data_IF_976233866657
#
_entry.id   IF_976233866657
#
_cell.length_a   1.000
_cell.length_b   1.000
_cell.length_c   1.000
_cell.angle_alpha   90.00
_cell.angle_beta   90.00
_cell.angle_gamma   90.00
#
_symmetry.space_group_name_H-M   'P 1'
#
loop_
_entity.id
_entity.type
_entity.pdbx_description
1 polymer ?
#
# COMPACT_ATOMS: atom_id res chain seq x y z
N UNK A 1 -60.23 -98.72 68.25
CA UNK A 1 -59.44 -97.81 67.54
C UNK A 1 -58.80 -97.75 66.28
N UNK A 2 -59.41 -97.53 65.56
CA UNK A 2 -59.40 -97.48 64.18
C UNK A 2 -58.81 -95.98 63.69
N UNK A 3 -57.91 -95.47 62.99
CA UNK A 3 -57.42 -94.39 62.91
C UNK A 3 -58.03 -94.01 61.36
N UNK A 4 -58.51 -92.84 61.10
CA UNK A 4 -59.07 -92.37 60.17
C UNK A 4 -57.69 -91.99 59.07
N UNK A 5 -57.79 -93.45 58.12
CA UNK A 5 -56.26 -92.94 56.63
C UNK A 5 -56.84 -91.45 55.92
N UNK A 6 -55.84 -90.52 56.05
CA UNK A 6 -56.16 -89.32 55.53
C UNK A 6 -56.57 -89.69 54.04
N UNK A 7 -57.82 -89.39 53.49
CA UNK A 7 -58.04 -90.00 51.72
C UNK A 7 -57.39 -88.35 50.82
N UNK A 8 -56.31 -87.60 51.01
CA UNK A 8 -56.01 -86.69 50.27
C UNK A 8 -54.67 -86.51 50.50
N UNK A 9 -53.81 -87.06 49.26
CA UNK A 9 -52.33 -86.88 49.05
C UNK A 9 -52.98 -85.96 47.67
N UNK A 10 -52.19 -85.29 47.44
CA UNK A 10 -52.69 -84.26 46.19
C UNK A 10 -51.93 -84.72 44.78
N UNK A 11 -53.26 -84.80 43.94
CA UNK A 11 -52.89 -85.70 42.79
C UNK A 11 -51.89 -84.49 42.34
N UNK A 12 -50.65 -84.68 41.76
CA UNK A 12 -49.89 -84.42 40.61
C UNK A 12 -50.57 -84.07 38.97
N UNK A 13 -51.16 -83.75 38.95
CA UNK A 13 -51.88 -84.21 37.61
C UNK A 13 -53.04 -82.85 36.80
N UNK A 14 -52.95 -81.87 37.63
CA UNK A 14 -53.42 -80.90 37.10
C UNK A 14 -52.37 -79.57 36.59
N UNK A 15 -52.51 -79.34 34.92
CA UNK A 15 -51.62 -78.40 34.56
C UNK A 15 -51.03 -77.11 35.05
N UNK A 16 -49.75 -76.80 36.24
CA UNK A 16 -49.73 -75.91 37.03
C UNK A 16 -50.20 -74.75 36.03
N UNK A 17 -50.80 -73.88 36.79
CA UNK A 17 -51.14 -72.23 36.14
C UNK A 17 -49.73 -71.57 36.14
N UNK A 18 -49.94 -71.20 34.38
CA UNK A 18 -48.30 -69.68 34.50
C UNK A 18 -48.68 -68.80 34.91
N UNK A 19 -48.15 -67.46 35.33
CA UNK A 19 -48.31 -66.53 35.82
C UNK A 19 -47.67 -65.86 34.77
N UNK A 20 -47.58 -64.50 34.55
CA UNK A 20 -46.78 -63.43 33.25
C UNK A 20 -45.79 -62.91 34.65
N UNK A 21 -44.47 -62.67 34.28
CA UNK A 21 -43.49 -62.44 34.90
C UNK A 21 -43.68 -60.68 34.99
N UNK A 22 -43.94 -59.38 36.02
CA UNK A 22 -43.50 -58.33 35.69
C UNK A 22 -42.19 -58.46 36.48
N UNK A 23 -41.31 -56.92 35.96
CA UNK A 23 -40.07 -56.42 36.71
C UNK A 23 -39.97 -56.79 38.00
N UNK A 24 -40.88 -57.45 39.01
CA UNK A 24 -40.52 -57.79 40.22
C UNK A 24 -41.92 -58.58 40.66
N UNK A 25 -41.72 -59.82 40.40
CA UNK A 25 -42.67 -60.77 40.21
C UNK A 25 -43.56 -61.40 39.33
N UNK A 26 -44.55 -62.19 39.77
CA UNK A 26 -46.09 -62.05 38.61
C UNK A 26 -47.33 -61.27 38.71
N UNK A 27 -47.70 -61.30 37.81
CA UNK A 27 -49.22 -59.97 37.20
C UNK A 27 -49.68 -60.26 38.25
N UNK A 28 -49.85 -59.24 39.52
CA UNK A 28 -51.11 -59.33 40.48
C UNK A 28 -52.20 -59.44 39.78
N UNK A 29 -52.47 -58.89 38.81
CA UNK A 29 -53.84 -58.87 37.99
C UNK A 29 -54.38 -60.20 37.85
N UNK A 30 -53.22 -61.38 37.16
CA UNK A 30 -53.70 -62.61 37.09
C UNK A 30 -53.47 -63.89 38.33
N UNK A 31 -52.62 -63.22 39.59
CA UNK A 31 -52.79 -63.83 40.44
C UNK A 31 -53.92 -63.59 41.36
N UNK A 32 -54.36 -62.39 41.33
CA UNK A 32 -55.98 -62.13 42.57
C UNK A 32 -57.15 -62.77 41.98
N UNK A 33 -56.72 -62.64 40.04
CA UNK A 33 -57.97 -63.57 39.70
C UNK A 33 -58.44 -64.71 40.16
N UNK A 34 -56.68 -65.29 39.80
CA UNK A 34 -56.74 -67.06 40.05
C UNK A 34 -57.37 -67.46 41.28
N UNK A 35 -56.65 -66.72 42.38
CA UNK A 35 -57.03 -66.61 44.15
C UNK A 35 -58.48 -67.18 43.68
N UNK A 36 -59.08 -65.70 43.76
CA UNK A 36 -60.76 -65.62 43.57
C UNK A 36 -61.02 -66.45 43.19
N UNK A 37 -60.94 -67.67 41.54
CA UNK A 37 -61.09 -68.54 41.04
C UNK A 37 -61.64 -69.91 42.20
N UNK A 38 -59.96 -70.12 42.64
CA UNK A 38 -59.84 -71.55 43.42
C UNK A 38 -60.51 -71.02 44.85
N UNK A 39 -60.63 -69.70 45.07
CA UNK A 39 -61.62 -69.74 46.31
C UNK A 39 -62.63 -69.91 46.32
N UNK A 40 -63.58 -70.01 44.73
CA UNK A 40 -64.58 -70.43 44.29
C UNK A 40 -65.41 -71.84 44.37
N UNK A 41 -64.09 -72.75 43.82
CA UNK A 41 -64.04 -74.29 43.15
C UNK A 41 -63.51 -74.91 44.65
N UNK A 42 -62.83 -73.83 45.76
CA UNK A 42 -63.36 -74.75 46.94
C UNK A 42 -64.18 -74.84 48.19
N UNK A 43 -65.17 -73.38 47.97
CA UNK A 43 -66.30 -73.54 48.03
C UNK A 43 -67.65 -74.91 47.81
N UNK A 44 -67.21 -74.62 46.24
CA UNK A 44 -68.74 -75.60 45.79
C UNK A 44 -67.69 -77.09 46.41
N UNK A 45 -66.47 -77.38 46.41
CA UNK A 45 -66.13 -78.59 46.90
C UNK A 45 -66.66 -78.81 48.60
N UNK A 46 -66.68 -78.42 49.18
CA UNK A 46 -67.10 -78.07 50.35
C UNK A 46 -68.66 -78.23 50.78
N UNK A 47 -69.37 -77.66 49.85
CA UNK A 47 -70.77 -77.62 49.74
C UNK A 47 -71.21 -79.46 49.45
N UNK A 48 -70.07 -79.61 48.29
CA UNK A 48 -70.19 -81.30 47.90
C UNK A 48 -70.07 -81.71 48.99
N UNK A 49 -69.11 -82.03 49.40
CA UNK A 49 -68.39 -82.72 50.74
C UNK A 49 -69.71 -82.86 51.98
N UNK A 50 -70.54 -81.68 51.74
CA UNK A 50 -71.64 -81.41 53.03
C UNK A 50 -73.08 -81.77 52.77
N UNK A 51 -73.43 -82.15 51.46
CA UNK A 51 -74.18 -82.42 50.64
C UNK A 51 -74.09 -84.35 51.11
N UNK A 52 -72.65 -84.71 50.73
CA UNK A 52 -72.43 -86.33 50.78
C UNK A 52 -72.53 -86.86 52.19
N UNK A 53 -71.85 -85.65 53.21
CA UNK A 53 -71.94 -86.26 54.91
C UNK A 53 -73.65 -86.25 54.89
N UNK A 54 -74.61 -85.40 54.62
CA UNK A 54 -76.11 -85.28 55.09
C UNK A 54 -76.65 -86.82 54.92
N UNK A 55 -76.01 -86.81 53.51
CA UNK A 55 -76.74 -88.77 52.70
C UNK A 55 -76.29 -89.44 53.64
N UNK A 56 -75.18 -89.64 54.17
CA UNK A 56 -74.32 -90.82 55.08
C UNK A 56 -75.30 -91.15 56.16
N UNK A 57 -75.47 -89.21 56.78
CA UNK A 57 -76.55 -89.75 58.37
C UNK A 57 -77.60 -90.14 57.96
N UNK A 58 -78.22 -89.54 56.91
CA UNK A 58 -79.63 -90.41 56.23
C UNK A 58 -80.34 -91.56 56.40
N UNK A 59 -78.90 -92.45 55.48
CA UNK A 59 -79.20 -93.84 55.20
C UNK A 59 -78.35 -94.29 56.84
N UNK A 60 -77.86 -93.87 57.44
CA UNK A 60 -77.56 -94.34 58.32
C UNK A 60 -78.94 -94.75 59.45
N UNK A 61 -79.25 -93.57 59.81
CA UNK A 61 -80.82 -93.52 60.49
C UNK A 61 -81.96 -94.64 59.73
N UNK A 62 -81.96 -95.04 58.29
CA UNK A 62 -82.59 -95.56 58.04
C UNK A 62 -82.14 -97.36 58.48
N UNK A 63 -80.80 -97.09 58.34
CA UNK A 63 -80.77 -98.85 58.84
C UNK A 63 -80.96 -99.09 60.39
N UNK A 64 -80.80 -98.03 61.45
CA UNK A 64 -81.12 -98.48 62.46
C UNK A 64 -82.71 -98.57 62.73
N UNK A 65 -83.51 -98.05 62.08
CA UNK A 65 -85.01 -98.02 61.84
C UNK A 65 -85.13 -99.41 61.54
N UNK A 66 -84.79 -100.05 60.30
CA UNK A 66 -85.31 -101.40 59.72
C UNK A 66 -84.41 -102.34 60.94
N UNK A 67 -83.57 -102.31 61.68
CA UNK A 67 -82.96 -103.06 62.11
C UNK A 67 -84.07 -102.97 63.63
N UNK A 68 -84.98 -102.51 63.59
CA UNK A 68 -85.70 -102.16 65.13
C UNK A 68 -86.94 -102.88 64.79
N UNK A 69 -87.62 -102.79 63.51
CA UNK A 69 -88.83 -103.21 62.58
C UNK A 69 -88.35 -104.86 62.81
N UNK A 70 -87.12 -105.09 62.50
CA UNK A 70 -86.63 -106.74 62.52
C UNK A 70 -86.72 -107.16 63.66
N UNK A 71 -86.36 -106.62 64.93
CA UNK A 71 -86.50 -107.06 65.91
C UNK A 71 -88.01 -107.48 66.68
N UNK A 72 -89.15 -106.27 66.06
CA UNK A 72 -90.59 -106.58 66.66
C UNK A 72 -90.77 -107.85 65.91
N UNK A 73 -90.93 -107.81 64.76
CA UNK A 73 -91.50 -108.89 63.84
C UNK A 73 -91.08 -110.55 64.64
N UNK A 74 -89.87 -110.30 65.62
CA UNK A 74 -89.41 -111.74 66.23
C UNK A 74 -90.37 -112.32 67.43
N UNK A 75 -90.76 -110.80 68.19
CA UNK A 75 -91.38 -110.99 69.39
C UNK A 75 -92.99 -111.38 69.02
N UNK A 76 -93.79 -112.23 67.93
CA UNK A 76 -95.19 -112.54 68.14
C UNK A 76 -95.64 -113.97 67.88
N UNK A 77 -95.71 -114.67 69.21
CA UNK A 77 -96.70 -115.82 68.85
C UNK A 77 -98.01 -115.59 68.45
N UNK A 78 -98.49 -116.76 67.93
CA UNK A 78 -99.45 -117.13 67.15
C UNK A 78 -100.57 -117.83 68.47
N UNK A 79 -101.89 -117.63 68.20
CA UNK A 79 -102.80 -118.60 69.05
C UNK A 79 -104.29 -118.97 67.99
N UNK A 80 -104.47 -120.01 67.88
CA UNK A 80 -105.96 -119.83 67.55
C UNK A 80 -106.26 -121.07 68.29
N UNK A 81 -107.57 -121.30 68.52
CA UNK A 81 -108.25 -121.84 69.63
C UNK A 81 -109.92 -122.10 68.75
N UNK A 82 -110.59 -123.26 68.98
CA UNK A 82 -112.23 -123.52 68.68
C UNK A 82 -112.55 -125.15 69.17
N UNK A 83 -113.12 -125.29 69.91
CA UNK A 83 -114.02 -126.36 70.19
C UNK A 83 -115.17 -127.04 69.76
N UNK A 84 -115.44 -127.58 69.65
CA UNK A 84 -117.06 -128.54 68.50
C UNK A 84 -118.38 -128.33 69.82
N UNK A 85 -119.60 -128.08 69.07
CA UNK A 85 -120.60 -128.09 69.84
C UNK A 85 -121.10 -129.53 69.35
N UNK A 86 -121.88 -130.62 69.94
CA UNK A 86 -122.64 -131.39 69.98
C UNK A 86 -124.08 -131.17 70.40
N UNK A 87 -125.23 -131.49 69.79
CA UNK A 87 -126.78 -131.83 70.18
C UNK A 87 -127.50 -130.48 70.34
N UNK A 88 -127.54 -129.67 69.13
CA UNK A 88 -128.94 -129.12 68.28
C UNK A 88 -129.29 -129.72 67.42
N UNK A 89 -130.50 -130.30 67.37
CA UNK A 89 -130.66 -130.90 65.62
C UNK A 89 -131.69 -131.07 65.37
N UNK A 90 -132.91 -130.01 65.83
CA UNK A 90 -134.05 -129.58 64.96
C UNK A 90 -134.50 -127.85 65.02
N UNK A 91 -134.08 -127.36 66.14
CA UNK A 91 -134.33 -125.64 66.32
C UNK A 91 -133.54 -125.66 65.96
N UNK A 92 -132.35 -126.12 65.55
CA UNK A 92 -130.72 -125.60 65.55
C UNK A 92 -131.30 -125.41 63.78
N UNK A 93 -131.74 -126.29 63.29
CA UNK A 93 -132.18 -126.08 61.86
C UNK A 93 -132.54 -124.93 61.03
N UNK A 94 -133.92 -124.56 62.24
CA UNK A 94 -134.53 -123.38 61.81
C UNK A 94 -133.93 -122.14 61.95
N UNK A 95 -132.82 -122.14 63.44
CA UNK A 95 -132.53 -121.03 63.51
C UNK A 95 -131.31 -120.85 62.85
N UNK A 96 -130.71 -122.17 62.07
CA UNK A 96 -129.99 -122.34 61.09
C UNK A 96 -130.11 -121.51 59.65
N UNK A 97 -131.80 -122.25 59.57
CA UNK A 97 -132.17 -121.67 58.62
C UNK A 97 -132.40 -119.84 58.06
N UNK A 98 -132.70 -119.32 59.47
CA UNK A 98 -133.68 -118.04 59.73
C UNK A 98 -131.65 -117.64 59.37
N UNK A 99 -130.83 -117.61 60.25
CA UNK A 99 -129.79 -117.52 60.04
C UNK A 99 -128.68 -117.51 58.87
N UNK A 100 -128.86 -118.48 58.10
CA UNK A 100 -128.23 -118.73 56.62
C UNK A 100 -129.19 -117.65 55.80
N UNK A 101 -130.80 -117.06 55.76
CA UNK A 101 -131.45 -116.21 55.00
C UNK A 101 -130.73 -115.01 55.30
N UNK A 102 -130.42 -114.82 57.01
CA UNK A 102 -130.49 -113.32 57.82
C UNK A 102 -128.59 -112.74 56.99
N UNK A 103 -127.41 -114.25 57.03
CA UNK A 103 -126.53 -113.97 56.27
C UNK A 103 -126.78 -113.41 55.36
N UNK A 104 -127.35 -114.12 54.11
CA UNK A 104 -127.48 -113.99 52.65
C UNK A 104 -128.03 -112.74 52.17
N UNK A 105 -128.90 -112.46 53.55
CA UNK A 105 -129.62 -110.80 53.28
C UNK A 105 -128.45 -109.31 54.01
N UNK A 106 -127.41 -109.99 54.90
CA UNK A 106 -125.93 -109.20 55.17
C UNK A 106 -125.07 -109.03 54.14
N UNK A 107 -124.93 -110.34 53.73
CA UNK A 107 -124.07 -110.42 52.42
C UNK A 107 -124.62 -109.68 51.33
N UNK A 108 -125.99 -110.06 50.97
CA UNK A 108 -126.35 -108.99 49.83
C UNK A 108 -126.40 -107.79 49.90
N UNK A 109 -126.79 -107.32 51.24
CA UNK A 109 -126.83 -105.73 51.83
C UNK A 109 -125.37 -105.14 51.83
N UNK A 110 -124.12 -105.97 52.46
CA UNK A 110 -122.78 -105.18 52.11
C UNK A 110 -121.98 -105.49 51.10
N UNK A 111 -122.57 -106.93 50.34
CA UNK A 111 -122.02 -106.66 48.83
C UNK A 111 -122.51 -104.95 48.30
N UNK A 112 -123.95 -104.85 48.08
CA UNK A 112 -124.60 -103.88 47.45
C UNK A 112 -123.53 -102.28 48.17
N UNK A 113 -123.52 -102.25 49.45
CA UNK A 113 -122.78 -101.15 50.22
C UNK A 113 -121.14 -100.87 49.43
N UNK A 114 -120.74 -102.12 49.11
CA UNK A 114 -119.13 -101.95 49.12
C UNK A 114 -119.17 -101.73 47.61
N UNK A 115 -120.26 -102.41 47.07
CA UNK A 115 -120.01 -102.04 45.04
C UNK A 115 -120.49 -100.53 45.44
N UNK A 116 -121.33 -99.94 45.94
CA UNK A 116 -121.40 -98.23 46.04
C UNK A 116 -120.64 -97.23 46.45
N UNK A 117 -119.74 -98.21 47.18
CA UNK A 117 -118.88 -96.86 47.56
C UNK A 117 -117.56 -97.50 47.04
N UNK A 118 -116.89 -98.71 46.36
CA UNK A 118 -116.22 -98.83 45.41
C UNK A 118 -116.94 -98.37 44.18
N UNK A 119 -117.97 -97.88 43.46
CA UNK A 119 -118.45 -97.18 42.36
C UNK A 119 -118.37 -95.41 42.48
N UNK A 120 -118.53 -94.70 44.15
CA UNK A 120 -118.03 -93.84 44.74
C UNK A 120 -116.44 -93.36 44.40
N UNK A 121 -116.01 -94.34 44.87
CA UNK A 121 -114.80 -94.29 45.06
C UNK A 121 -114.09 -94.17 43.95
N UNK A 122 -114.17 -94.85 42.65
CA UNK A 122 -113.80 -95.03 41.16
C UNK A 122 -114.14 -93.55 40.46
N UNK A 123 -115.60 -93.32 40.52
CA UNK A 123 -115.85 -91.64 40.35
C UNK A 123 -114.84 -90.68 40.76
N UNK A 124 -114.74 -90.67 41.94
CA UNK A 124 -114.04 -89.81 42.89
C UNK A 124 -112.53 -89.83 42.31
N UNK A 125 -111.68 -90.94 41.91
CA UNK A 125 -110.45 -91.32 41.66
C UNK A 125 -110.40 -90.90 39.77
N UNK A 126 -111.89 -91.15 39.01
CA UNK A 126 -111.85 -90.82 37.90
C UNK A 126 -111.76 -88.68 37.45
N UNK A 127 -112.60 -88.80 37.87
CA UNK A 127 -112.98 -87.09 38.13
C UNK A 127 -111.39 -86.31 38.77
N UNK A 128 -110.31 -86.59 40.21
CA UNK A 128 -109.42 -86.01 40.11
C UNK A 128 -108.30 -86.54 39.60
N UNK A 129 -108.57 -87.77 38.79
CA UNK A 129 -107.32 -88.17 37.33
C UNK A 129 -108.19 -87.06 36.24
N UNK A 130 -108.99 -87.06 35.74
CA UNK A 130 -109.50 -85.48 34.79
C UNK A 130 -108.88 -84.54 35.29
N UNK A 131 -109.15 -84.29 36.45
CA UNK A 131 -109.23 -82.59 36.87
C UNK A 131 -107.48 -82.43 37.27
N UNK A 132 -106.89 -83.29 37.10
CA UNK A 132 -105.56 -83.78 37.53
C UNK A 132 -104.77 -83.94 35.84
N UNK A 133 -105.36 -84.09 34.67
CA UNK A 133 -104.73 -84.16 33.07
C UNK A 133 -106.12 -82.91 32.66
N UNK A 134 -106.45 -81.79 33.20
CA UNK A 134 -107.07 -80.67 33.01
C UNK A 134 -105.97 -79.69 33.21
N UNK A 135 -105.99 -79.40 34.40
CA UNK A 135 -104.48 -78.71 35.08
C UNK A 135 -103.21 -79.30 34.82
N UNK A 136 -103.03 -80.08 34.20
CA UNK A 136 -101.86 -80.27 33.54
C UNK A 136 -101.54 -79.91 31.99
N UNK A 137 -102.59 -79.91 31.43
CA UNK A 137 -102.71 -79.54 29.67
C UNK A 137 -102.84 -77.80 30.15
N UNK A 138 -103.50 -77.41 30.81
CA UNK A 138 -103.46 -75.63 31.57
C UNK A 138 -101.80 -75.35 31.37
N UNK A 139 -101.53 -76.01 32.64
CA UNK A 139 -100.21 -75.59 33.08
C UNK A 139 -98.89 -76.05 31.71
N UNK A 140 -99.09 -77.20 30.85
CA UNK A 140 -98.38 -77.22 29.73
C UNK A 140 -98.67 -76.45 28.36
N UNK A 141 -99.82 -75.90 28.43
CA UNK A 141 -100.07 -74.39 27.56
C UNK A 141 -100.08 -73.11 28.06
N UNK A 142 -99.71 -72.62 29.31
CA UNK A 142 -99.21 -71.60 29.87
C UNK A 142 -97.14 -71.56 30.01
N UNK A 143 -97.09 -72.84 29.89
CA UNK A 143 -95.33 -73.01 29.67
C UNK A 143 -95.04 -73.06 28.08
N UNK A 144 -96.16 -73.42 27.31
CA UNK A 144 -95.50 -73.44 26.01
C UNK A 144 -95.62 -71.97 25.11
N UNK A 145 -96.79 -71.10 25.69
CA UNK A 145 -96.93 -70.05 25.44
C UNK A 145 -95.76 -68.74 26.19
N UNK A 146 -95.57 -69.14 27.73
CA UNK A 146 -93.91 -68.69 28.22
C UNK A 146 -92.82 -68.67 27.64
N UNK A 147 -93.20 -69.78 27.02
CA UNK A 147 -91.58 -70.11 26.43
C UNK A 147 -91.57 -69.13 25.28
N UNK A 148 -92.83 -69.07 23.93
CA UNK A 148 -92.91 -68.52 23.16
C UNK A 148 -92.73 -66.73 22.53
N UNK A 149 -93.39 -66.25 24.70
CA UNK A 149 -93.21 -64.89 24.46
C UNK A 149 -91.74 -64.86 24.99
N UNK A 150 -90.99 -65.75 25.92
CA UNK A 150 -89.35 -65.33 25.87
C UNK A 150 -88.69 -65.29 24.90
N UNK A 151 -88.65 -66.66 23.76
CA UNK A 151 -88.29 -66.21 22.42
C UNK A 151 -88.57 -65.25 21.94
N UNK A 152 -89.23 -64.61 21.31
CA UNK A 152 -90.04 -63.47 20.69
C UNK A 152 -89.06 -62.36 21.65
N UNK A 153 -89.21 -62.05 22.94
CA UNK A 153 -88.72 -61.17 23.78
C UNK A 153 -86.97 -61.27 23.74
N UNK A 154 -86.22 -62.27 23.30
CA UNK A 154 -85.02 -62.79 23.38
C UNK A 154 -84.75 -62.24 21.58
N UNK A 155 -85.18 -62.33 20.55
CA UNK A 155 -85.41 -61.89 19.19
C UNK A 155 -85.39 -60.84 19.40
N UNK A 156 -86.16 -59.55 19.73
CA UNK A 156 -86.44 -58.72 19.81
C UNK A 156 -85.23 -57.93 20.92
N UNK A 157 -84.85 -58.39 21.25
CA UNK A 157 -84.09 -57.48 22.07
C UNK A 157 -82.77 -58.13 21.69
N UNK A 158 -82.38 -59.14 20.35
CA UNK A 158 -81.09 -59.50 20.07
C UNK A 158 -81.11 -58.29 18.28
N UNK A 159 -82.64 -58.24 17.86
CA UNK A 159 -82.85 -57.56 17.01
C UNK A 159 -82.58 -55.91 16.95
N UNK A 160 -83.13 -55.46 18.11
CA UNK A 160 -82.34 -53.86 18.89
C UNK A 160 -81.17 -53.88 18.89
N UNK A 161 -80.25 -54.89 19.66
CA UNK A 161 -78.96 -54.63 19.92
C UNK A 161 -78.16 -54.65 18.34
N UNK A 162 -79.01 -55.47 17.73
CA UNK A 162 -78.02 -55.55 16.33
C UNK A 162 -78.22 -53.95 15.54
N UNK A 163 -79.68 -53.57 15.54
CA UNK A 163 -79.81 -52.29 14.86
C UNK A 163 -78.86 -51.74 15.61
N UNK A 164 -78.78 -51.17 17.02
CA UNK A 164 -78.22 -50.04 17.63
C UNK A 164 -76.41 -50.62 17.44
N UNK A 165 -76.11 -51.63 16.99
CA UNK A 165 -74.73 -52.09 16.68
C UNK A 165 -74.18 -51.74 15.57
N UNK A 166 -75.77 -51.87 14.39
CA UNK A 166 -75.58 -51.39 12.90
C UNK A 166 -74.71 -49.75 13.05
N UNK A 167 -76.07 -49.22 13.94
CA UNK A 167 -76.19 -47.66 13.63
C UNK A 167 -74.93 -46.98 14.19
N UNK A 168 -74.17 -47.30 15.43
CA UNK A 168 -72.80 -47.24 16.11
C UNK A 168 -71.92 -47.62 15.10
N UNK A 169 -71.67 -48.91 14.08
CA UNK A 169 -70.92 -48.46 13.05
C UNK A 169 -70.94 -47.75 12.02
N UNK A 170 -72.43 -47.82 11.33
CA UNK A 170 -72.06 -46.63 10.42
C UNK A 170 -71.83 -44.82 10.88
N UNK A 171 -71.66 -45.05 11.94
CA UNK A 171 -72.28 -43.70 12.77
C UNK A 171 -70.06 -43.81 12.83
N UNK A 172 -69.92 -44.56 13.19
CA UNK A 172 -68.17 -44.73 13.23
C UNK A 172 -67.58 -44.68 11.97
N UNK A 173 -67.71 -45.07 10.74
CA UNK A 173 -67.39 -45.15 10.14
C UNK A 173 -67.58 -43.54 9.12
N UNK A 174 -68.72 -43.15 9.59
CA UNK A 174 -69.00 -41.75 8.97
C UNK A 174 -68.08 -40.95 9.25
N UNK A 175 -67.50 -41.04 10.66
CA UNK A 175 -66.49 -40.22 11.65
C UNK A 175 -65.29 -40.46 11.04
N UNK A 176 -65.13 -41.59 10.60
CA UNK A 176 -63.63 -42.04 10.07
C UNK A 176 -63.11 -41.33 8.88
N UNK A 177 -64.54 -41.37 8.14
CA UNK A 177 -64.50 -41.36 6.48
C UNK A 177 -64.37 -39.42 6.41
N UNK A 178 -65.21 -38.78 7.50
CA UNK A 178 -65.13 -37.23 7.49
C UNK A 178 -63.50 -37.05 8.12
N UNK A 179 -63.09 -37.70 9.25
CA UNK A 179 -61.74 -37.47 9.36
C UNK A 179 -60.40 -37.64 8.68
N UNK A 180 -61.00 -38.65 7.83
CA UNK A 180 -59.83 -38.83 6.93
C UNK A 180 -60.14 -37.79 5.54
N UNK A 181 -60.94 -37.24 5.18
CA UNK A 181 -61.25 -36.19 4.13
C UNK A 181 -60.77 -35.03 4.73
N UNK A 182 -61.11 -34.86 5.94
CA UNK A 182 -60.53 -33.78 6.29
C UNK A 182 -59.10 -33.60 6.76
N UNK A 183 -58.37 -34.91 6.96
CA UNK A 183 -57.38 -34.84 6.97
C UNK A 183 -56.53 -34.49 5.88
N UNK A 184 -57.02 -35.83 4.58
CA UNK A 184 -56.64 -35.08 3.40
C UNK A 184 -56.31 -33.95 2.87
N UNK A 185 -57.72 -33.08 2.85
CA UNK A 185 -58.26 -31.38 2.68
C UNK A 185 -57.05 -30.76 3.36
N UNK A 186 -56.36 -30.98 4.70
CA UNK A 186 -55.68 -30.25 5.66
C UNK A 186 -53.84 -30.54 5.00
N UNK A 187 -53.95 -31.68 4.89
CA UNK A 187 -52.58 -31.92 3.71
C UNK A 187 -52.49 -31.38 2.51
N UNK A 188 -53.76 -31.52 1.69
CA UNK A 188 -53.66 -30.76 0.10
C UNK A 188 -53.50 -29.03 0.58
N UNK A 189 -54.14 -28.20 1.66
CA UNK A 189 -53.82 -26.94 1.92
C UNK A 189 -52.91 -26.71 2.44
N UNK A 190 -51.67 -27.42 3.63
CA UNK A 190 -50.42 -27.46 4.06
C UNK A 190 -49.54 -27.66 2.80
N UNK A 191 -50.08 -28.50 1.99
CA UNK A 191 -48.97 -28.69 0.58
C UNK A 191 -49.08 -27.22 -0.50
N UNK A 192 -49.95 -26.79 -1.04
CA UNK A 192 -50.59 -25.88 -1.02
C UNK A 192 -49.94 -24.56 -0.75
N UNK A 193 -49.57 -23.99 0.54
CA UNK A 193 -49.32 -23.25 1.07
C UNK A 193 -48.23 -23.52 1.20
N UNK A 194 -47.51 -24.43 1.27
CA UNK A 194 -46.33 -24.36 1.47
C UNK A 194 -45.58 -24.45 -0.36
N UNK A 195 -46.12 -25.01 -1.20
CA UNK A 195 -45.91 -24.36 -2.32
C UNK A 195 -46.02 -22.99 -3.01
N UNK A 196 -47.07 -22.22 -2.66
CA UNK A 196 -47.13 -20.69 -2.48
C UNK A 196 -46.18 -20.41 -2.26
N UNK A 197 -45.50 -20.55 -0.68
CA UNK A 197 -44.59 -19.74 0.12
C UNK A 197 -43.24 -20.11 -0.64
N UNK A 198 -42.87 -21.26 -0.75
CA UNK A 198 -42.00 -20.99 -1.80
C UNK A 198 -41.87 -21.08 -2.69
N UNK A 199 -42.55 -20.09 -3.72
CA UNK A 199 -42.79 -20.00 -4.92
C UNK A 199 -42.66 -18.25 -4.68
N UNK A 200 -43.41 -17.73 -3.56
CA UNK A 200 -43.14 -16.24 -2.76
C UNK A 200 -41.11 -15.93 -2.63
N UNK A 201 -41.16 -17.22 -2.00
CA UNK A 201 -39.18 -17.18 -1.45
C UNK A 201 -38.72 -17.02 -2.73
N UNK A 202 -38.85 -17.93 -3.65
CA UNK A 202 -37.71 -18.11 -5.19
C UNK A 202 -38.16 -16.28 -5.91
N UNK A 203 -38.98 -16.17 -5.98
CA UNK A 203 -39.54 -14.43 -6.42
C UNK A 203 -38.93 -13.53 -5.37
N UNK A 204 -38.73 -13.30 -4.48
CA UNK A 204 -38.46 -12.42 -3.55
C UNK A 204 -37.06 -12.64 -3.85
N UNK A 205 -36.73 -13.75 -3.79
CA UNK A 205 -34.99 -14.20 -4.04
C UNK A 205 -34.52 -13.20 -5.48
N UNK A 206 -35.52 -13.88 -6.47
CA UNK A 206 -35.14 -13.09 -7.99
C UNK A 206 -34.89 -11.99 -8.15
N UNK A 207 -36.31 -11.37 -7.18
CA UNK A 207 -36.42 -9.92 -7.45
C UNK A 207 -35.57 -9.33 -6.98
N UNK A 208 -35.10 -9.63 -5.59
CA UNK A 208 -33.55 -9.37 -4.68
C UNK A 208 -32.01 -9.50 -5.56
N UNK A 209 -32.20 -10.45 -6.56
CA UNK A 209 -30.94 -10.58 -6.78
C UNK A 209 -30.77 -9.72 -7.82
N UNK A 210 -31.88 -9.43 -8.96
CA UNK A 210 -32.23 -8.61 -9.84
C UNK A 210 -32.04 -7.52 -9.49
N UNK A 211 -32.50 -6.86 -8.60
CA UNK A 211 -32.41 -5.18 -8.08
C UNK A 211 -30.70 -5.48 -7.50
N UNK A 212 -30.14 -6.20 -7.03
CA UNK A 212 -28.68 -6.05 -6.54
C UNK A 212 -27.75 -5.96 -8.02
N UNK A 213 -28.11 -7.01 -8.78
CA UNK A 213 -27.19 -6.99 -9.93
C UNK A 213 -27.77 -5.73 -10.86
N UNK A 214 -28.58 -5.00 -10.96
CA UNK A 214 -29.05 -3.32 -11.19
C UNK A 214 -28.60 -2.33 -10.60
N UNK A 215 -28.63 -2.48 -9.50
CA UNK A 215 -27.84 -1.61 -8.61
C UNK A 215 -26.03 -1.92 -8.58
N UNK A 216 -25.45 -2.93 -8.76
CA UNK A 216 -23.82 -3.61 -9.25
C UNK A 216 -23.68 -2.80 -11.07
N UNK A 217 -24.52 -2.67 -11.55
CA UNK A 217 -24.48 -2.32 -12.74
C UNK A 217 -24.50 -1.07 -13.16
N UNK A 218 -25.37 -0.44 -12.47
CA UNK A 218 -25.20 1.02 -12.33
C UNK A 218 -24.00 1.92 -11.82
N UNK A 219 -23.72 1.02 -10.41
CA UNK A 219 -22.58 1.43 -10.32
C UNK A 219 -21.30 1.58 -10.65
N UNK A 220 -21.40 0.39 -11.70
CA UNK A 220 -19.94 0.12 -12.26
C UNK A 220 -19.80 1.66 -13.71
N UNK A 221 -21.28 1.16 -14.18
CA UNK A 221 -21.37 2.13 -15.71
C UNK A 221 -20.90 4.14 -14.22
N UNK A 222 -21.61 4.24 -13.52
CA UNK A 222 -21.12 5.73 -13.24
C UNK A 222 -19.62 5.58 -12.46
N UNK A 223 -19.07 4.66 -12.06
CA UNK A 223 -17.59 4.18 -11.40
C UNK A 223 -17.11 4.54 -12.91
N UNK A 224 -17.21 3.80 -14.29
CA UNK A 224 -16.89 3.93 -15.52
C UNK A 224 -16.47 5.17 -16.17
N UNK A 225 -18.27 6.06 -15.66
CA UNK A 225 -18.61 7.53 -16.49
C UNK A 225 -17.15 8.24 -15.84
N UNK A 226 -17.07 8.32 -14.57
CA UNK A 226 -16.29 9.01 -13.45
C UNK A 226 -14.90 8.87 -13.67
N UNK A 227 -14.72 7.87 -13.81
CA UNK A 227 -13.13 7.27 -14.87
C UNK A 227 -12.78 8.05 -16.17
N UNK A 228 -13.71 7.79 -17.16
CA UNK A 228 -13.14 8.40 -18.25
C UNK A 228 -13.58 9.87 -18.18
N UNK A 229 -14.30 10.55 -17.45
CA UNK A 229 -14.28 12.10 -17.26
C UNK A 229 -12.98 12.35 -16.57
N UNK A 230 -12.45 12.26 -15.27
CA UNK A 230 -11.34 12.07 -14.75
C UNK A 230 -9.85 12.26 -15.74
N UNK A 231 -10.41 10.79 -16.07
CA UNK A 231 -9.17 10.96 -17.35
C UNK A 231 -9.14 12.11 -18.17
N UNK A 232 -10.21 12.29 -18.82
CA UNK A 232 -9.81 13.17 -19.46
C UNK A 232 -10.00 14.48 -19.23
N UNK A 233 -10.10 15.13 -17.85
CA UNK A 233 -9.51 16.25 -17.12
C UNK A 233 -8.12 16.38 -16.85
N UNK A 234 -7.48 14.88 -16.73
CA UNK A 234 -5.96 14.60 -16.34
C UNK A 234 -5.18 15.37 -17.47
N UNK A 235 -6.48 14.36 -18.85
CA UNK A 235 -5.51 14.56 -19.96
C UNK A 235 -5.07 16.31 -20.86
N UNK A 236 -6.59 16.97 -20.36
CA UNK A 236 -6.38 18.25 -20.86
C UNK A 236 -5.82 19.07 -19.54
N UNK A 237 -5.40 18.60 -18.06
CA UNK A 237 -4.25 19.33 -17.67
C UNK A 237 -2.89 19.03 -18.45
N UNK A 238 -2.96 18.25 -18.56
CA UNK A 238 -1.30 17.71 -19.36
C UNK A 238 -1.09 18.56 -20.45
N UNK A 239 -1.48 18.32 -21.15
CA UNK A 239 -1.64 19.05 -22.63
C UNK A 239 -1.97 20.77 -22.27
N UNK A 240 -2.57 21.19 -21.66
CA UNK A 240 -2.62 22.39 -21.09
C UNK A 240 -0.56 22.77 -20.40
N UNK A 241 -0.70 21.81 -19.51
CA UNK A 241 0.84 22.15 -18.88
C UNK A 241 1.89 21.76 -19.72
N UNK A 242 2.05 21.36 -20.49
CA UNK A 242 3.02 21.09 -21.96
C UNK A 242 2.69 21.71 -22.85
N UNK A 243 1.80 22.90 -23.09
CA UNK A 243 1.64 23.98 -24.14
C UNK A 243 2.13 24.69 -23.47
N UNK A 244 2.00 25.24 -22.19
CA UNK A 244 2.65 26.53 -20.87
C UNK A 244 4.68 26.20 -20.97
N UNK A 245 4.47 24.79 -20.99
CA UNK A 245 6.08 24.58 -20.65
C UNK A 245 6.73 24.62 -22.54
N UNK A 246 6.43 24.49 -23.20
CA UNK A 246 6.25 24.63 -24.47
C UNK A 246 6.55 26.01 -24.93
N UNK A 247 5.62 27.34 -23.93
CA UNK A 247 5.60 28.55 -24.67
C UNK A 247 6.66 29.18 -23.70
N UNK A 248 6.93 28.83 -22.15
CA UNK A 248 7.93 29.00 -21.50
C UNK A 248 9.43 28.69 -22.15
N UNK A 249 9.39 27.44 -22.57
CA UNK A 249 10.46 27.37 -23.71
C UNK A 249 11.10 28.22 -24.65
N UNK A 250 10.07 28.31 -25.36
CA UNK A 250 10.43 29.47 -26.68
C UNK A 250 10.84 30.69 -26.16
N UNK A 251 10.10 31.30 -25.07
CA UNK A 251 10.22 32.64 -24.25
C UNK A 251 11.83 32.40 -24.10
N UNK A 252 12.05 31.44 -23.48
CA UNK A 252 13.31 31.10 -22.61
C UNK A 252 14.83 31.18 -23.91
N UNK A 253 14.34 30.45 -24.95
CA UNK A 253 15.01 30.65 -26.21
C UNK A 253 15.12 31.98 -26.79
N UNK A 254 14.06 32.50 -26.82
CA UNK A 254 14.10 33.98 -27.30
C UNK A 254 14.87 34.97 -26.50
N UNK A 255 14.76 35.06 -25.29
CA UNK A 255 15.50 35.63 -24.44
C UNK A 255 16.64 35.10 -24.19
N UNK A 256 17.03 34.00 -24.51
CA UNK A 256 19.21 33.76 -24.92
C UNK A 256 19.50 33.77 -25.91
N UNK A 257 18.66 34.15 -27.18
CA UNK A 257 18.91 34.79 -28.73
C UNK A 257 19.30 35.99 -28.50
N UNK A 258 18.18 36.96 -27.96
CA UNK A 258 18.32 38.07 -27.89
C UNK A 258 19.72 38.54 -26.65
N UNK A 259 20.06 38.01 -25.43
CA UNK A 259 21.46 38.48 -24.54
C UNK A 259 22.36 37.87 -25.51
N UNK A 260 22.73 36.92 -26.27
CA UNK A 260 23.72 36.28 -27.14
C UNK A 260 23.57 37.11 -28.79
N UNK A 261 22.73 37.92 -29.09
CA UNK A 261 22.64 38.85 -30.34
C UNK A 261 23.67 40.25 -29.73
N UNK A 262 22.77 40.60 -28.16
CA UNK A 262 23.29 41.77 -27.37
C UNK A 262 24.63 41.80 -26.94
N UNK A 263 25.12 40.64 -26.60
CA UNK A 263 26.25 39.94 -26.66
C UNK A 263 27.38 40.12 -27.51
N UNK A 264 27.17 39.98 -28.84
CA UNK A 264 27.99 39.95 -29.75
C UNK A 264 27.73 41.51 -30.01
N UNK A 265 26.81 42.24 -30.05
CA UNK A 265 27.16 43.73 -30.42
C UNK A 265 27.84 44.32 -29.69
N UNK A 266 27.84 43.82 -28.36
CA UNK A 266 28.87 44.51 -27.46
C UNK A 266 30.30 44.33 -27.64
N UNK A 267 30.32 42.65 -28.14
CA UNK A 267 31.86 42.13 -28.78
C UNK A 267 32.74 42.94 -29.66
N UNK A 268 31.62 43.19 -30.80
CA UNK A 268 31.60 44.05 -32.26
C UNK A 268 32.02 45.26 -31.54
N UNK A 269 31.21 46.16 -30.69
CA UNK A 269 31.41 47.10 -30.35
C UNK A 269 32.88 47.75 -29.50
N UNK A 270 32.78 46.68 -28.85
CA UNK A 270 34.18 46.90 -28.18
C UNK A 270 35.60 46.39 -29.33
N UNK A 271 35.18 45.82 -30.01
CA UNK A 271 36.29 45.28 -31.00
C UNK A 271 36.63 46.50 -31.88
N UNK A 272 35.35 47.30 -32.13
CA UNK A 272 35.45 48.11 -33.44
C UNK A 272 36.15 49.35 -32.84
N UNK A 273 36.16 49.81 -31.36
CA UNK A 273 36.81 50.67 -30.30
C UNK A 273 38.23 50.66 -30.11
N UNK A 274 38.75 49.43 -30.28
CA UNK A 274 40.15 48.85 -29.65
C UNK A 274 40.80 48.94 -31.46
N UNK A 275 40.04 48.33 -32.16
CA UNK A 275 40.52 48.54 -33.64
C UNK A 275 40.63 50.42 -34.24
N UNK A 276 39.81 51.20 -33.18
CA UNK A 276 39.95 52.94 -33.79
C UNK A 276 40.80 53.16 -32.99
N UNK A 277 40.79 52.83 -31.72
CA UNK A 277 42.27 53.00 -30.58
C UNK A 277 43.57 52.62 -31.06
N UNK A 278 43.57 51.52 -31.90
CA UNK A 278 44.60 50.98 -32.07
C UNK A 278 45.20 51.80 -33.96
N UNK A 279 44.20 52.09 -34.62
CA UNK A 279 44.25 52.86 -35.89
C UNK A 279 44.91 54.30 -35.26
N UNK A 280 44.33 55.06 -34.03
CA UNK A 280 44.54 56.07 -34.12
C UNK A 280 45.94 56.00 -33.37
N UNK A 281 46.78 55.21 -32.46
CA UNK A 281 47.89 55.17 -31.92
C UNK A 281 48.70 54.94 -33.04
N UNK A 282 48.46 54.06 -34.17
CA UNK A 282 48.68 53.48 -35.12
C UNK A 282 49.22 55.07 -36.20
N UNK A 283 48.62 55.94 -36.13
CA UNK A 283 48.68 56.99 -36.74
C UNK A 283 49.56 57.92 -35.92
N UNK A 284 49.53 57.96 -34.57
CA UNK A 284 50.60 59.19 -33.37
C UNK A 284 51.79 58.20 -33.98
N UNK A 285 52.05 56.78 -33.71
CA UNK A 285 53.72 56.40 -34.12
C UNK A 285 53.97 56.58 -35.41
N UNK A 286 53.02 56.49 -36.45
CA UNK A 286 53.72 57.00 -37.42
C UNK A 286 54.03 58.57 -37.82
N UNK A 287 52.97 59.39 -37.21
CA UNK A 287 53.47 61.05 -36.97
C UNK A 287 54.66 61.37 -36.30
N UNK A 288 54.76 60.22 -35.15
CA UNK A 288 56.49 60.57 -34.15
C UNK A 288 57.04 60.04 -34.97
N UNK A 289 56.97 58.84 -35.93
CA UNK A 289 58.15 58.33 -36.73
C UNK A 289 58.35 59.45 -37.44
N UNK A 290 57.78 60.10 -38.09
CA UNK A 290 57.90 60.79 -39.59
C UNK A 290 58.69 62.37 -38.83
N UNK A 291 57.95 62.72 -37.26
CA UNK A 291 59.11 63.22 -36.55
C UNK A 291 60.30 63.51 -36.08
N UNK A 292 60.48 61.77 -35.95
CA UNK A 292 61.83 61.28 -35.43
C UNK A 292 63.02 61.65 -36.85
N UNK A 293 62.09 61.06 -37.82
CA UNK A 293 62.79 61.16 -39.10
C UNK A 293 63.07 62.85 -40.17
N UNK A 294 62.11 63.36 -39.41
CA UNK A 294 62.26 65.16 -39.85
C UNK A 294 63.52 65.52 -38.53
N UNK A 295 63.59 65.07 -37.61
CA UNK A 295 64.51 65.53 -36.50
C UNK A 295 65.89 65.28 -36.96
N UNK A 296 66.01 63.59 -37.16
CA UNK A 296 67.21 62.90 -37.72
C UNK A 296 67.59 63.68 -38.90
N UNK A 297 66.43 64.18 -40.03
CA UNK A 297 67.22 64.90 -41.02
C UNK A 297 67.78 66.06 -40.30
N UNK A 298 67.15 66.82 -40.04
CA UNK A 298 67.46 68.41 -39.02
C UNK A 298 69.02 68.13 -38.37
N UNK A 299 69.12 67.23 -37.79
CA UNK A 299 70.30 66.66 -36.88
C UNK A 299 71.62 66.71 -37.72
N UNK A 300 71.36 66.02 -38.73
CA UNK A 300 72.15 65.77 -39.59
C UNK A 300 72.78 66.85 -40.75
N UNK A 301 71.86 68.04 -40.82
CA UNK A 301 72.06 69.48 -41.84
C UNK A 301 72.50 69.78 -40.76
N UNK A 302 72.14 69.71 -39.13
CA UNK A 302 72.82 70.73 -38.41
C UNK A 302 75.17 70.40 -38.25
N UNK A 303 74.66 68.77 -38.40
CA UNK A 303 75.88 68.14 -37.96
C UNK A 303 77.06 68.40 -39.52
N UNK A 304 76.88 68.64 -40.23
CA UNK A 304 76.79 68.99 -41.56
C UNK A 304 76.97 70.64 -41.77
N UNK A 305 76.50 71.36 -41.37
CA UNK A 305 76.57 72.87 -40.82
C UNK A 305 77.85 73.20 -39.82
N UNK A 306 77.71 72.46 -39.00
CA UNK A 306 79.03 72.22 -37.61
C UNK A 306 80.20 71.93 -38.55
N UNK A 307 80.24 70.83 -39.46
CA UNK A 307 81.35 70.31 -40.50
C UNK A 307 81.81 71.26 -41.32
N UNK A 308 81.02 72.04 -42.19
CA UNK A 308 80.98 73.17 -42.98
C UNK A 308 81.66 74.57 -41.69
N UNK A 309 81.67 74.45 -40.27
CA UNK A 309 81.67 75.25 -39.71
C UNK A 309 83.45 75.59 -39.30
N UNK A 310 83.41 73.93 -38.91
CA UNK A 310 84.86 73.47 -38.45
C UNK A 310 86.03 73.93 -39.55
N UNK A 311 85.52 73.24 -40.83
CA UNK A 311 86.11 73.33 -42.41
C UNK A 311 86.53 74.92 -42.30
N UNK A 312 85.73 75.93 -42.44
CA UNK A 312 85.64 76.97 -42.17
C UNK A 312 86.87 77.20 -41.51
N UNK A 313 86.52 77.34 -40.16
CA UNK A 313 87.58 77.22 -39.11
C UNK A 313 88.64 76.79 -39.26
N UNK A 314 89.01 75.69 -39.73
CA UNK A 314 90.44 75.19 -40.17
C UNK A 314 90.80 76.46 -41.30
N UNK A 315 90.26 76.46 -42.61
CA UNK A 315 90.62 77.35 -42.97
C UNK A 315 91.26 78.37 -42.66
N UNK A 316 90.47 79.21 -41.77
CA UNK A 316 90.96 80.57 -41.16
C UNK A 316 92.13 80.38 -40.53
N UNK A 317 92.29 79.31 -39.95
CA UNK A 317 93.53 78.99 -39.19
C UNK A 317 94.91 78.35 -39.89
N UNK A 318 94.75 78.09 -40.91
CA UNK A 318 95.69 77.62 -42.00
C UNK A 318 95.64 79.35 -43.00
N UNK A 319 95.40 80.04 -43.06
CA UNK A 319 95.47 81.54 -43.60
C UNK A 319 96.08 82.37 -43.15
N UNK A 320 95.61 82.19 -41.36
CA UNK A 320 96.26 82.45 -40.14
C UNK A 320 97.36 82.41 -39.83
N UNK A 321 97.72 80.93 -39.93
CA UNK A 321 99.34 80.56 -40.02
C UNK A 321 100.20 80.93 -41.17
N UNK A 322 99.58 80.97 -42.61
CA UNK A 322 100.47 81.85 -43.51
C UNK A 322 100.75 83.01 -43.54
N UNK A 323 99.51 83.98 -43.08
CA UNK A 323 99.89 85.51 -42.77
C UNK A 323 100.88 85.79 -41.06
N UNK A 324 101.00 84.59 -40.34
CA UNK A 324 101.93 84.85 -39.57
C UNK A 324 103.65 84.28 -40.06
N UNK A 325 103.59 83.55 -40.79
CA UNK A 325 104.75 83.37 -41.70
C UNK A 325 105.55 84.29 -42.48
N UNK A 326 104.38 85.19 -43.43
CA UNK A 326 104.44 86.13 -44.20
C UNK A 326 105.21 87.04 -43.06
N UNK A 327 104.78 87.35 -42.18
CA UNK A 327 105.08 88.66 -41.10
C UNK A 327 105.95 88.27 -40.15
N UNK A 328 106.57 87.12 -40.80
CA UNK A 328 107.78 86.31 -39.66
C UNK A 328 109.13 86.58 -40.41
N UNK A 329 108.75 86.51 -42.04
CA UNK A 329 109.67 86.85 -43.12
C UNK A 329 110.57 88.47 -43.24
N UNK A 330 108.90 88.92 -43.16
CA UNK A 330 108.96 90.36 -43.45
C UNK A 330 109.62 91.22 -41.94
N UNK A 331 109.44 90.50 -41.59
CA UNK A 331 109.84 90.66 -40.11
C UNK A 331 112.06 90.74 -39.70
N UNK A 332 112.18 89.71 -40.46
CA UNK A 332 113.60 89.29 -40.86
C UNK A 332 114.32 89.94 -41.57
N UNK A 333 113.74 90.36 -42.53
CA UNK A 333 114.30 90.93 -44.30
C UNK A 333 114.24 92.89 -43.60
N UNK A 334 113.57 93.06 -42.56
CA UNK A 334 113.91 94.70 -41.99
C UNK A 334 114.33 94.64 -40.88
N UNK A 335 115.09 93.63 -40.20
CA UNK A 335 116.37 93.19 -39.33
C UNK A 335 117.71 93.25 -40.07
N UNK A 336 117.84 92.52 -41.37
CA UNK A 336 118.83 92.70 -41.76
C UNK A 336 119.22 93.85 -42.89
N UNK A 337 117.90 94.80 -43.26
CA UNK A 337 118.20 96.09 -44.21
C UNK A 337 118.68 96.68 -43.08
N UNK A 338 118.24 96.74 -41.23
CA UNK A 338 118.56 97.95 -40.43
C UNK A 338 120.36 97.53 -40.04
N UNK A 339 120.76 96.04 -40.00
CA UNK A 339 122.28 95.63 -40.12
C UNK A 339 122.91 96.34 -40.79
N UNK A 340 122.48 96.04 -42.47
CA UNK A 340 123.43 97.39 -43.32
C UNK A 340 123.80 98.89 -43.19
N UNK A 341 122.51 99.06 -42.98
CA UNK A 341 122.06 100.76 -42.62
C UNK A 341 123.36 101.17 -41.65
N UNK A 342 123.59 100.43 -40.35
CA UNK A 342 123.98 100.31 -39.69
C UNK A 342 125.29 100.62 -40.02
N UNK A 343 126.20 99.77 -40.70
CA UNK A 343 127.65 99.73 -41.14
C UNK A 343 127.65 100.65 -42.14
N UNK A 344 127.12 101.05 -42.78
CA UNK A 344 127.22 101.91 -43.86
C UNK A 344 127.42 103.60 -43.20
N UNK A 345 126.58 103.91 -41.91
CA UNK A 345 127.09 104.81 -41.32
C UNK A 345 127.94 105.15 -40.21
N UNK A 346 128.53 103.64 -39.92
CA UNK A 346 130.17 103.81 -39.45
C UNK A 346 131.22 103.87 -40.55
N UNK A 347 131.12 103.89 -41.70
CA UNK A 347 132.00 103.81 -42.78
C UNK A 347 132.27 105.87 -43.01
N UNK A 348 131.33 106.04 -43.36
CA UNK A 348 130.96 107.22 -43.62
C UNK A 348 131.03 108.42 -42.18
N UNK A 349 131.12 107.84 -41.05
CA UNK A 349 131.84 109.10 -39.87
C UNK A 349 133.26 108.61 -40.01
N UNK A 350 133.87 107.64 -40.42
CA UNK A 350 135.18 107.03 -39.69
C UNK A 350 135.65 108.15 -41.41
N UNK A 351 135.51 108.42 -42.52
CA UNK A 351 135.83 109.56 -43.77
C UNK A 351 135.99 110.39 -43.05
N UNK A 352 134.61 110.77 -41.97
CA UNK A 352 134.56 112.47 -42.13
C UNK A 352 135.23 113.03 -41.11
N UNK A 353 135.82 112.06 -40.69
CA UNK A 353 137.18 112.11 -39.26
C UNK A 353 138.47 112.68 -39.78
N UNK A 354 138.40 111.79 -41.20
CA UNK A 354 139.49 111.84 -41.84
C UNK A 354 139.90 112.90 -42.40
N UNK A 355 138.64 113.73 -43.02
CA UNK A 355 138.72 114.91 -43.43
C UNK A 355 139.12 115.90 -42.56
N UNK A 356 138.36 116.45 -41.37
CA UNK A 356 138.46 117.27 -40.13
C UNK A 356 139.62 117.48 -39.97
N UNK A 357 140.57 116.04 -39.96
CA UNK A 357 142.07 116.12 -39.45
C UNK A 357 142.87 116.63 -40.83
N UNK A 358 142.86 116.53 -41.73
CA UNK A 358 143.59 117.04 -43.20
C UNK A 358 143.32 118.85 -42.94
N UNK A 359 142.16 119.47 -42.79
CA UNK A 359 141.58 120.47 -43.05
C UNK A 359 142.21 121.53 -41.60
N UNK A 360 142.59 120.80 -40.56
CA UNK A 360 143.44 121.84 -39.52
C UNK A 360 144.86 121.98 -39.61
N UNK A 361 145.58 120.72 -40.37
CA UNK A 361 146.99 121.05 -40.92
C UNK A 361 146.86 122.18 -42.34
N UNK A 362 146.17 122.34 -42.71
CA UNK A 362 146.26 123.19 -43.76
C UNK A 362 145.67 124.65 -43.25
N UNK A 363 144.65 125.10 -42.28
CA UNK A 363 144.04 126.23 -41.36
C UNK A 363 146.38 126.81 -40.48
N UNK A 364 146.40 125.77 -39.53
CA UNK A 364 147.81 126.41 -39.68
C UNK A 364 148.65 127.33 -40.37
N UNK A 365 148.87 126.23 -41.74
CA UNK A 365 149.86 126.72 -42.80
C UNK A 365 149.22 128.15 -43.04
N UNK A 366 148.07 128.56 -43.47
CA UNK A 366 147.75 129.62 -43.93
C UNK A 366 147.71 130.82 -43.19
N UNK A 367 147.29 130.36 -41.35
CA UNK A 367 147.65 131.59 -40.52
C UNK A 367 148.73 132.24 -40.51
N UNK A 368 149.96 131.37 -40.62
CA UNK A 368 151.44 131.70 -40.58
C UNK A 368 151.90 132.41 -41.63
N UNK A 369 151.48 132.20 -42.86
CA UNK A 369 151.74 133.06 -44.26
C UNK A 369 151.14 134.23 -43.90
N UNK A 370 149.70 134.54 -43.98
CA UNK A 370 148.97 136.11 -43.38
C UNK A 370 149.55 136.53 -42.48
N UNK A 371 150.15 136.09 -41.19
CA UNK A 371 150.62 137.11 -40.24
C UNK A 371 151.74 137.69 -40.90
N UNK A 372 152.48 137.28 -41.57
CA UNK A 372 153.56 138.05 -42.54
C UNK A 372 153.36 138.82 -43.76
N UNK A 373 152.32 138.41 -44.11
CA UNK A 373 151.48 139.29 -45.37
C UNK A 373 151.66 140.46 -44.59
N UNK A 374 150.42 140.34 -43.37
CA UNK A 374 150.32 141.54 -42.59
C UNK A 374 151.01 142.44 -42.13
N UNK A 375 152.49 142.34 -42.02
CA UNK A 375 153.70 143.15 -41.76
C UNK A 375 153.54 144.65 -42.72
N UNK A 376 153.35 144.39 -44.26
CA UNK A 376 152.80 144.92 -45.04
C UNK A 376 152.67 146.37 -45.27
N UNK A 377 150.92 145.96 -44.70
CA UNK A 377 149.88 147.09 -45.43
C UNK A 377 149.78 148.43 -44.66
N UNK A 378 149.49 148.33 -43.57
CA UNK A 378 149.05 149.33 -42.35
C UNK A 378 150.27 150.16 -42.46
N UNK A 379 151.49 150.43 -42.63
CA UNK A 379 152.74 151.40 -42.85
C UNK A 379 152.22 152.03 -43.82
N UNK A 380 151.87 151.78 -45.06
CA UNK A 380 151.84 152.50 -46.41
C UNK A 380 150.11 153.22 -46.61
N UNK A 381 149.49 152.62 -46.13
CA UNK A 381 148.04 153.53 -46.33
C UNK A 381 148.42 155.19 -45.77
N UNK A 382 148.90 155.57 -44.60
CA UNK A 382 148.87 157.11 -44.11
C UNK A 382 149.74 157.53 -44.76
N UNK A 383 150.86 157.00 -45.25
CA UNK A 383 152.00 157.85 -46.08
C UNK A 383 151.74 158.54 -47.30
N UNK A 384 150.82 158.30 -48.12
CA UNK A 384 150.17 158.80 -49.44
C UNK A 384 148.78 159.47 -49.24
N UNK A 385 148.47 160.00 -47.99
CA UNK A 385 147.89 160.92 -47.52
C UNK A 385 148.60 162.42 -48.01
N UNK A 386 150.23 161.90 -48.10
CA UNK A 386 150.94 163.14 -48.13
C UNK A 386 151.78 162.18 -49.60
N UNK A 387 151.46 163.61 -51.00
CA UNK A 387 151.42 162.61 -52.53
C UNK A 387 153.58 161.93 -52.63
N UNK A 388 153.28 161.47 -53.44
CA UNK A 388 154.42 160.42 -53.98
C UNK A 388 154.90 159.31 -54.10
N UNK A 389 155.42 158.94 -54.89
CA UNK A 389 156.18 157.65 -56.01
C UNK A 389 156.35 156.62 -54.75
N UNK A 390 156.58 155.37 -55.65
CA UNK A 390 157.33 154.66 -56.50
C UNK A 390 157.48 153.03 -55.47
N UNK A 391 157.67 152.04 -56.67
CA UNK A 391 158.65 150.94 -56.57
C UNK A 391 158.51 149.50 -56.20
N UNK A 392 158.21 148.46 -56.81
CA UNK A 392 158.90 146.91 -57.20
C UNK A 392 159.91 146.29 -56.40
N UNK A 393 159.41 144.88 -56.94
CA UNK A 393 160.44 143.38 -57.16
C UNK A 393 160.88 142.36 -56.49
N UNK A 394 160.81 141.54 -56.96
CA UNK A 394 161.99 140.16 -57.35
C UNK A 394 162.07 139.37 -55.70
N UNK A 395 162.09 137.93 -55.51
CA UNK A 395 162.52 136.37 -56.47
C UNK A 395 163.85 135.43 -56.48
N UNK A 396 163.89 134.55 -56.80
CA UNK A 396 164.88 133.44 -57.03
C UNK A 396 165.26 132.68 -55.47
N UNK A 397 166.34 131.21 -55.58
CA UNK A 397 165.92 130.06 -56.34
C UNK A 397 166.83 128.90 -56.31
N UNK A 398 167.16 127.63 -56.81
CA UNK A 398 168.53 126.69 -56.53
C UNK A 398 168.39 125.16 -55.81
N UNK A 399 168.99 124.75 -55.74
CA UNK A 399 169.15 123.39 -56.64
C UNK A 399 170.06 121.96 -56.70
N UNK A 400 169.47 120.80 -57.20
CA UNK A 400 170.05 119.45 -57.63
C UNK A 400 170.52 118.64 -56.34
N UNK A 401 171.21 117.20 -56.92
CA UNK A 401 171.06 116.43 -58.26
C UNK A 401 170.28 114.77 -58.04
N UNK A 402 170.69 113.46 -58.54
CA UNK A 402 170.72 112.77 -58.60
C UNK A 402 171.81 111.40 -58.85
N UNK A 403 171.32 110.03 -58.73
CA UNK A 403 170.27 109.38 -59.84
C UNK A 403 169.92 107.98 -59.91
N UNK A 404 169.08 107.72 -61.49
CA UNK A 404 169.18 106.09 -61.55
C UNK A 404 168.10 104.88 -61.36
N UNK A 405 167.31 104.22 -62.07
CA UNK A 405 167.03 102.84 -62.28
C UNK A 405 165.99 101.99 -62.52
N UNK A 406 165.40 101.71 -63.40
CA UNK A 406 164.54 100.78 -64.03
C UNK A 406 163.62 100.02 -62.92
N UNK A 407 162.07 99.59 -64.05
CA UNK A 407 161.66 98.94 -64.57
C UNK A 407 160.69 97.86 -63.62
N UNK A 408 159.20 97.73 -63.94
CA UNK A 408 158.21 96.76 -63.82
C UNK A 408 157.88 95.78 -62.59
N UNK A 409 156.75 95.46 -62.70
CA UNK A 409 155.53 95.41 -62.93
C UNK A 409 154.39 94.20 -62.45
N UNK A 410 153.14 94.20 -62.44
CA UNK A 410 152.37 95.28 -63.27
C UNK A 410 150.76 95.21 -61.97
N UNK A 411 150.20 95.62 -62.58
CA UNK A 411 148.18 95.96 -62.07
C UNK A 411 147.45 95.00 -62.55
N UNK A 412 146.13 95.38 -62.48
CA UNK A 412 145.14 96.56 -62.06
C UNK A 412 143.98 96.10 -61.03
N UNK A 413 142.87 97.27 -61.43
CA UNK A 413 141.63 97.22 -61.57
C UNK A 413 140.79 96.26 -60.15
N UNK A 414 139.46 96.65 -59.74
CA UNK A 414 138.64 97.75 -59.83
C UNK A 414 137.18 97.28 -58.73
N UNK A 415 136.70 98.17 -58.11
CA UNK A 415 135.25 99.02 -57.97
C UNK A 415 134.30 98.10 -58.86
N UNK A 416 133.29 98.49 -57.70
CA UNK A 416 131.95 98.53 -58.11
C UNK A 416 131.20 97.23 -58.73
N UNK A 417 129.79 96.98 -58.65
CA UNK A 417 129.02 96.62 -59.77
C UNK A 417 128.62 95.03 -59.89
N UNK A 418 128.58 94.05 -58.86
CA UNK A 418 127.50 93.14 -58.88
C UNK A 418 126.69 93.59 -57.28
#
# INVERSE_FOLDING_TARGET
>A
MSHPEQPFAPREDASRPSFELALRGYDKRQVDRYVAQAEGDLGALADERDRAFGQIQKLGGQLQRLQAEVTELRQRPARVDRASFRHLGPMVDQILALAEKQAEAITNTTAQHVAGHQAEAEKVLADAQEQAAQVRAELEAELAARRTEAEKADEERRAAVQAELAEIREQAERLRAEGQAAHEQAEQEAKRINEQSAQVIEQTKAESAALLEAARAQTQQELAQRRATAEREIGERRAAAERELARQRTLADQKTAALHAEAQQHSTEVRRRVEEQAASHQEQLTAVQQEIEARQQDLTRLRADVDGAAQRLAQLRQDGATADSDLAQLRQRLGEARRDLTGELKRLDEARRAADSAERHAKEVRARVQREAKRVADLAAAAVMAAAAGGADTGEYKVVPGPSANGGSPAPAATDAE
#
